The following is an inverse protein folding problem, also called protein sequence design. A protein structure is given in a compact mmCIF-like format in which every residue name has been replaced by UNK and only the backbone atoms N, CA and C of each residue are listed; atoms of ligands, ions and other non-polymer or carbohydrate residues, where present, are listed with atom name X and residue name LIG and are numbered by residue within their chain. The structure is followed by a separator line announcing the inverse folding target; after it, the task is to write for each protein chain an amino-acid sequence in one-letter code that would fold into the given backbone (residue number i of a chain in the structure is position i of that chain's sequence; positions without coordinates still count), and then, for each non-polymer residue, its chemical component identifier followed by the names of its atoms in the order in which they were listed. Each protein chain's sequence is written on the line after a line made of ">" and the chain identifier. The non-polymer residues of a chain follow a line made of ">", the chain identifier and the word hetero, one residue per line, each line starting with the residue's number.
data_IF_458979765408
#
_entry.id   IF_458979765408
#
_cell.length_a   1.000
_cell.length_b   1.000
_cell.length_c   1.000
_cell.angle_alpha   90.00
_cell.angle_beta   90.00
_cell.angle_gamma   90.00
#
_symmetry.space_group_name_H-M   'P 1'
#
loop_
_entity.id
_entity.type
_entity.pdbx_description
1 polymer ?
#
# COMPACT_ATOMS: atom_id res chain seq x y z
N UNK A 1 41.79 4.77 -41.36
CA UNK A 1 42.51 3.76 -40.34
C UNK A 1 42.06 2.86 -39.46
N UNK A 2 42.26 1.01 -40.21
CA UNK A 2 41.16 0.35 -39.47
C UNK A 2 42.13 0.05 -38.26
N UNK A 3 41.24 -0.07 -36.73
CA UNK A 3 41.89 -0.40 -35.68
C UNK A 3 41.04 -1.80 -35.83
N UNK A 4 41.82 -2.83 -35.15
CA UNK A 4 41.48 -4.27 -35.05
C UNK A 4 41.47 -4.47 -33.93
N UNK A 5 40.46 -5.66 -33.97
CA UNK A 5 39.93 -6.29 -32.57
C UNK A 5 41.20 -7.66 -31.96
N UNK A 6 41.07 -7.54 -30.89
CA UNK A 6 41.51 -8.32 -30.11
C UNK A 6 41.14 -8.87 -29.01
N UNK A 7 40.49 -10.48 -29.33
CA UNK A 7 40.23 -11.13 -27.87
C UNK A 7 41.09 -12.14 -27.18
N UNK A 8 40.96 -12.24 -25.90
CA UNK A 8 41.86 -13.29 -25.31
C UNK A 8 41.02 -14.21 -24.96
N UNK A 9 41.42 -15.66 -25.28
CA UNK A 9 40.87 -16.81 -25.24
C UNK A 9 40.74 -17.89 -24.13
N UNK A 10 40.41 -18.44 -23.44
CA UNK A 10 40.50 -19.53 -22.26
C UNK A 10 41.39 -19.88 -21.45
N UNK A 11 40.50 -20.12 -20.48
CA UNK A 11 41.58 -20.77 -19.62
C UNK A 11 40.48 -22.08 -18.50
N UNK A 12 40.27 -23.43 -19.04
CA UNK A 12 40.02 -24.12 -18.40
C UNK A 12 40.31 -25.11 -17.24
N UNK A 13 39.52 -24.99 -15.81
CA UNK A 13 39.87 -25.99 -15.34
C UNK A 13 38.84 -27.01 -14.82
N UNK A 14 39.28 -28.04 -14.81
CA UNK A 14 38.04 -29.33 -14.02
C UNK A 14 37.94 -29.58 -12.92
N UNK A 15 37.55 -30.46 -12.35
CA UNK A 15 37.05 -31.53 -11.38
C UNK A 15 37.54 -31.12 -9.83
N UNK A 16 36.82 -31.38 -8.82
CA UNK A 16 36.63 -32.79 -8.20
C UNK A 16 35.21 -32.82 -7.80
N UNK A 17 34.98 -34.14 -6.97
CA UNK A 17 33.75 -34.84 -6.54
C UNK A 17 34.01 -35.36 -5.43
N UNK A 18 33.13 -35.33 -4.29
CA UNK A 18 32.71 -36.69 -3.30
C UNK A 18 33.07 -36.48 -2.01
N UNK A 19 32.04 -37.36 -1.42
CA UNK A 19 32.27 -37.40 0.08
C UNK A 19 31.30 -36.67 1.26
N UNK A 20 29.89 -36.93 1.14
CA UNK A 20 29.82 -38.21 1.87
C UNK A 20 29.76 -38.14 3.66
N UNK A 21 29.01 -38.31 4.41
CA UNK A 21 28.40 -39.13 5.59
C UNK A 21 27.96 -38.43 6.72
N UNK A 22 26.80 -39.10 7.17
CA UNK A 22 25.79 -39.25 8.16
C UNK A 22 26.68 -39.56 9.76
N UNK A 23 25.64 -39.01 11.04
CA UNK A 23 25.59 -39.70 11.87
C UNK A 23 24.48 -39.12 12.60
N UNK A 24 23.49 -39.93 13.11
CA UNK A 24 22.76 -40.09 13.86
C UNK A 24 22.94 -39.89 15.56
N UNK A 25 22.00 -39.54 16.51
CA UNK A 25 21.67 -40.82 17.72
C UNK A 25 20.92 -39.66 18.58
N UNK A 26 19.55 -40.34 19.19
CA UNK A 26 18.69 -39.51 19.76
C UNK A 26 19.01 -39.58 21.45
N UNK A 27 18.24 -38.81 22.03
CA UNK A 27 18.34 -38.61 23.65
C UNK A 27 16.93 -38.64 24.05
N UNK A 28 16.34 -39.05 24.76
CA UNK A 28 15.36 -38.86 26.19
C UNK A 28 15.43 -38.84 27.32
N UNK A 29 15.17 -37.85 28.21
CA UNK A 29 15.58 -38.28 29.38
C UNK A 29 14.66 -37.44 30.20
N UNK A 30 13.66 -37.65 30.88
CA UNK A 30 12.87 -36.92 32.29
C UNK A 30 12.95 -38.07 33.28
N UNK A 31 13.17 -37.03 34.90
CA UNK A 31 13.34 -37.61 35.91
C UNK A 31 11.95 -36.97 36.29
N UNK A 32 11.69 -37.92 37.15
CA UNK A 32 10.35 -37.50 38.00
C UNK A 32 10.87 -37.25 39.71
N UNK A 33 10.11 -36.17 40.34
CA UNK A 33 9.55 -36.01 41.67
C UNK A 33 10.36 -35.31 42.92
N UNK A 34 10.44 -34.67 43.51
CA UNK A 34 9.04 -35.09 45.20
C UNK A 34 8.14 -33.63 44.81
N UNK A 35 7.08 -34.10 46.00
CA UNK A 35 6.14 -33.73 46.70
C UNK A 35 6.63 -32.72 48.05
N UNK A 36 6.25 -31.64 48.06
CA UNK A 36 6.21 -30.86 48.89
C UNK A 36 5.20 -29.75 49.10
N UNK A 37 4.56 -29.73 50.48
CA UNK A 37 3.22 -29.30 50.96
C UNK A 37 2.94 -27.75 50.52
N UNK A 38 1.85 -26.73 50.67
CA UNK A 38 1.45 -25.71 50.70
C UNK A 38 2.23 -24.80 51.30
N UNK A 39 1.72 -23.95 50.25
CA UNK A 39 0.93 -22.39 51.07
C UNK A 39 0.50 -21.44 50.29
N UNK A 40 -0.55 -21.06 50.59
CA UNK A 40 -1.63 -20.21 50.14
C UNK A 40 -1.13 -19.18 50.15
N UNK A 41 -0.75 -18.29 49.17
CA UNK A 41 -1.10 -16.74 48.76
C UNK A 41 -1.26 -16.64 47.13
N UNK A 42 -2.14 -15.21 47.60
CA UNK A 42 -2.82 -14.61 47.05
C UNK A 42 -2.30 -14.00 45.10
N UNK A 43 -2.71 -14.96 44.47
CA UNK A 43 -2.71 -14.54 43.04
C UNK A 43 -3.31 -13.87 43.04
N UNK A 44 -3.23 -12.57 42.96
CA UNK A 44 -3.82 -11.44 42.19
C UNK A 44 -3.14 -11.76 40.48
N UNK A 45 -4.11 -12.07 39.96
CA UNK A 45 -3.92 -12.70 38.32
C UNK A 45 -4.45 -11.18 37.94
N UNK A 46 -3.26 -10.55 37.57
CA UNK A 46 -3.18 -9.16 36.27
C UNK A 46 -2.95 -9.70 35.55
N UNK A 47 -4.11 -9.95 35.11
CA UNK A 47 -4.35 -10.27 33.35
C UNK A 47 -3.74 -9.20 33.56
N UNK A 48 -2.68 -9.15 32.37
CA UNK A 48 -2.12 -8.13 31.54
C UNK A 48 -2.98 -8.24 30.70
N UNK A 49 -4.07 -7.49 30.42
CA UNK A 49 -5.02 -7.21 29.77
C UNK A 49 -4.10 -6.84 28.19
N UNK A 50 -4.35 -7.66 27.24
CA UNK A 50 -4.25 -7.20 25.77
C UNK A 50 -5.21 -5.59 25.93
N UNK A 51 -4.40 -4.78 26.08
CA UNK A 51 -4.41 -3.73 25.72
C UNK A 51 -4.56 -2.87 24.34
N UNK A 52 -4.28 -3.95 23.26
CA UNK A 52 -4.91 -3.44 21.67
C UNK A 52 -6.25 -3.23 21.46
N UNK A 53 -6.73 -2.43 20.87
CA UNK A 53 -8.03 -2.56 20.43
C UNK A 53 -8.20 -3.39 19.28
N UNK A 54 -9.54 -3.50 18.38
CA UNK A 54 -9.44 -4.31 17.33
C UNK A 54 -8.33 -4.22 16.09
N UNK A 55 -7.36 -5.04 15.73
CA UNK A 55 -6.42 -5.21 14.92
C UNK A 55 -7.13 -4.95 13.67
N UNK A 56 -8.29 -5.42 13.16
CA UNK A 56 -8.86 -5.46 11.88
C UNK A 56 -9.50 -4.21 11.67
N UNK A 57 -9.18 -3.16 12.82
CA UNK A 57 -9.54 -1.82 12.37
C UNK A 57 -8.66 -0.41 12.10
N UNK A 58 -9.05 -0.14 11.12
CA UNK A 58 -8.02 1.06 10.86
C UNK A 58 -8.00 2.41 11.30
N UNK A 59 -7.40 2.84 12.42
CA UNK A 59 -7.85 3.83 13.07
C UNK A 59 -6.17 4.95 12.61
N UNK A 60 -5.30 4.71 12.33
CA UNK A 60 -4.29 5.47 12.14
C UNK A 60 -2.69 5.04 10.82
N UNK A 61 -2.82 6.03 10.36
CA UNK A 61 -1.55 5.79 9.20
C UNK A 61 -0.62 6.45 9.42
N UNK A 62 0.77 6.04 8.96
CA UNK A 62 2.35 6.91 8.71
C UNK A 62 2.19 6.91 6.96
N UNK A 63 2.56 7.41 6.28
CA UNK A 63 3.05 7.20 4.92
C UNK A 63 4.26 7.53 4.81
N UNK A 64 5.01 7.08 4.09
CA UNK A 64 6.02 7.30 3.44
C UNK A 64 6.40 7.24 1.78
N UNK A 65 6.26 8.23 1.36
CA UNK A 65 5.86 8.35 -0.41
C UNK A 65 6.89 8.76 -0.80
N UNK A 66 7.46 7.71 -2.18
CA UNK A 66 8.70 7.81 -2.95
C UNK A 66 8.37 9.01 -4.21
N UNK A 67 8.01 9.90 -4.53
CA UNK A 67 7.69 10.00 -5.96
C UNK A 67 9.35 10.03 -6.73
N UNK A 68 9.20 9.02 -7.64
CA UNK A 68 10.60 9.02 -8.79
C UNK A 68 10.55 9.94 -9.75
N UNK A 69 9.46 10.47 -10.29
CA UNK A 69 9.98 11.40 -11.37
C UNK A 69 10.29 12.66 -10.76
N UNK A 70 9.81 12.92 -9.38
CA UNK A 70 10.46 14.40 -8.80
C UNK A 70 11.54 13.94 -7.59
N UNK A 71 12.12 12.74 -7.69
CA UNK A 71 12.95 13.12 -7.16
C UNK A 71 12.66 13.33 -5.17
N UNK A 72 11.30 12.75 -5.11
CA UNK A 72 10.89 13.51 -3.74
C UNK A 72 10.58 12.45 -2.67
N UNK A 73 10.52 13.04 -1.83
CA UNK A 73 9.93 12.17 -0.52
C UNK A 73 9.44 12.80 0.41
N UNK A 74 7.80 12.18 0.72
CA UNK A 74 7.46 12.87 1.59
C UNK A 74 7.07 12.08 2.94
N UNK A 75 6.44 12.57 3.97
CA UNK A 75 6.37 11.87 5.33
C UNK A 75 4.94 12.76 5.52
N UNK A 76 3.89 11.92 6.13
CA UNK A 76 2.74 12.16 6.25
C UNK A 76 1.93 11.06 7.45
N UNK A 77 1.49 12.36 8.41
CA UNK A 77 0.77 11.06 9.72
C UNK A 77 -0.35 11.30 9.96
N UNK A 78 -1.34 10.51 10.61
CA UNK A 78 -2.56 10.88 10.67
C UNK A 78 -3.30 9.94 11.70
N UNK A 79 -3.57 10.19 12.97
CA UNK A 79 -4.39 8.55 13.65
C UNK A 79 -5.89 9.32 14.33
N UNK A 80 -6.85 8.59 14.75
CA UNK A 80 -8.46 9.18 15.13
C UNK A 80 -8.66 8.04 16.33
N UNK A 81 -9.66 8.77 16.65
CA UNK A 81 -10.38 7.99 17.89
C UNK A 81 -11.45 6.74 17.42
N UNK A 82 -11.55 6.29 16.07
CA UNK A 82 -12.35 5.23 15.21
C UNK A 82 -11.72 5.23 13.47
N UNK A 83 -12.46 4.44 13.43
CA UNK A 83 -12.39 4.09 11.67
C UNK A 83 -12.43 4.91 10.99
N UNK A 84 -12.56 5.24 9.76
CA UNK A 84 -13.15 6.19 8.70
C UNK A 84 -13.93 5.35 8.04
N UNK A 85 -15.52 6.07 7.94
CA UNK A 85 -16.24 4.70 7.22
C UNK A 85 -16.48 5.23 5.89
N UNK A 86 -16.67 4.18 4.92
CA UNK A 86 -16.68 4.33 3.86
C UNK A 86 -17.80 4.77 3.30
N UNK A 87 -18.29 5.64 2.23
CA UNK A 87 -19.34 6.29 2.02
C UNK A 87 -20.10 5.06 0.29
N UNK A 88 -18.70 4.75 -0.14
CA UNK A 88 -19.01 3.78 -1.28
C UNK A 88 -18.49 2.01 -0.89
N UNK A 89 -19.16 1.06 -1.10
CA UNK A 89 -19.31 -0.19 -0.40
C UNK A 89 -18.97 -0.87 -2.10
N UNK A 90 -17.74 -1.78 -1.92
CA UNK A 90 -16.84 -2.32 -3.23
C UNK A 90 -17.60 -3.66 -3.12
N UNK A 91 -17.90 -4.40 -4.41
CA UNK A 91 -18.52 -5.60 -4.30
C UNK A 91 -17.59 -6.30 -5.29
N UNK A 92 -17.50 -7.24 -4.97
CA UNK A 92 -16.43 -8.06 -5.84
C UNK A 92 -17.78 -8.84 -6.49
N UNK A 93 -17.21 -8.35 -8.07
CA UNK A 93 -17.78 -8.57 -9.51
C UNK A 93 -17.59 -9.94 -9.64
N UNK A 94 -16.26 -10.39 -10.28
CA UNK A 94 -15.27 -11.02 -11.16
C UNK A 94 -13.93 -11.38 -9.96
N UNK A 95 -13.27 -12.29 -10.15
CA UNK A 95 -11.65 -12.90 -10.10
C UNK A 95 -10.62 -13.33 -11.04
N UNK A 96 -9.49 -13.10 -10.82
CA UNK A 96 -8.97 -13.81 -11.96
C UNK A 96 -7.41 -13.66 -11.38
N UNK A 97 -6.61 -14.78 -11.10
CA UNK A 97 -5.13 -14.79 -10.61
C UNK A 97 -5.16 -13.88 -9.15
N UNK A 98 -4.61 -12.56 -9.01
CA UNK A 98 -4.18 -11.59 -8.42
C UNK A 98 -5.11 -10.52 -8.21
N UNK A 99 -5.81 -10.53 -9.24
CA UNK A 99 -6.82 -9.38 -9.83
C UNK A 99 -8.23 -9.57 -9.41
N UNK A 100 -8.95 -8.57 -9.01
CA UNK A 100 -10.34 -8.58 -8.92
C UNK A 100 -11.19 -7.01 -9.38
N UNK A 101 -11.98 -7.56 -9.96
CA UNK A 101 -12.79 -6.68 -10.34
C UNK A 101 -14.36 -6.30 -9.40
N UNK A 102 -14.36 -4.90 -8.98
CA UNK A 102 -15.06 -4.58 -8.01
C UNK A 102 -15.80 -3.01 -8.67
N UNK A 103 -17.02 -3.36 -8.30
CA UNK A 103 -18.23 -2.44 -8.58
C UNK A 103 -18.63 -1.44 -7.31
N UNK A 104 -19.26 -0.20 -7.50
CA UNK A 104 -19.21 0.45 -6.48
C UNK A 104 -21.15 0.26 -5.84
N UNK A 105 -21.23 0.11 -4.68
CA UNK A 105 -22.60 0.21 -3.92
C UNK A 105 -22.25 1.05 -3.21
N UNK A 106 -23.66 2.30 -3.83
CA UNK A 106 -23.49 3.61 -2.39
C UNK A 106 -24.65 2.99 -1.44
N UNK A 107 -24.59 3.11 -0.71
CA UNK A 107 -25.55 2.45 0.45
C UNK A 107 -26.55 3.77 0.60
N UNK A 108 -27.81 3.58 1.21
CA UNK A 108 -29.25 4.16 1.16
C UNK A 108 -29.69 4.39 2.48
N UNK A 109 -29.28 5.60 3.25
CA UNK A 109 -30.33 5.95 4.35
C UNK A 109 -31.36 6.72 4.28
N UNK A 110 -32.28 6.31 3.97
CA UNK A 110 -34.17 7.17 4.15
C UNK A 110 -33.85 8.36 4.65
N UNK A 111 -33.32 8.32 6.01
CA UNK A 111 -32.80 9.20 7.19
C UNK A 111 -31.66 9.69 6.91
N UNK A 112 -31.43 11.06 6.69
CA UNK A 112 -30.05 11.56 6.21
C UNK A 112 -29.55 11.47 7.77
N UNK A 113 -28.16 10.93 7.54
CA UNK A 113 -27.60 10.20 8.60
C UNK A 113 -26.78 11.99 9.39
N UNK A 114 -26.86 12.90 9.17
CA UNK A 114 -26.34 14.38 9.15
C UNK A 114 -25.01 14.53 8.82
N UNK A 115 -24.48 16.27 9.49
CA UNK A 115 -23.25 16.60 8.91
C UNK A 115 -21.72 15.56 8.78
N UNK A 116 -22.07 15.03 10.21
CA UNK A 116 -20.88 14.51 10.89
C UNK A 116 -20.74 12.88 10.20
N UNK A 117 -21.04 12.17 9.63
CA UNK A 117 -21.61 10.71 9.70
C UNK A 117 -22.31 10.61 7.90
N UNK A 118 -22.05 9.47 7.81
CA UNK A 118 -22.45 8.97 6.29
C UNK A 118 -22.91 7.13 6.57
N UNK A 119 -23.76 7.38 5.63
CA UNK A 119 -24.09 5.73 4.94
C UNK A 119 -23.45 4.62 4.82
N UNK A 120 -22.83 3.61 5.79
CA UNK A 120 -22.29 2.68 5.38
C UNK A 120 -22.76 1.21 5.01
N UNK A 121 -24.31 1.30 5.49
CA UNK A 121 -24.78 0.16 5.07
C UNK A 121 -25.93 0.85 4.68
N UNK A 122 -27.26 0.09 4.18
CA UNK A 122 -28.54 0.48 4.51
C UNK A 122 -29.30 0.84 5.83
N UNK A 123 -29.95 2.21 5.69
CA UNK A 123 -30.23 2.28 6.78
C UNK A 123 -29.45 2.59 8.31
N UNK A 124 -28.08 2.73 7.99
CA UNK A 124 -26.67 2.47 9.00
C UNK A 124 -25.69 3.63 8.70
N UNK A 125 -26.37 4.50 9.58
CA UNK A 125 -25.19 5.88 9.79
C UNK A 125 -23.71 5.38 10.93
N UNK A 126 -22.91 5.33 9.85
CA UNK A 126 -21.58 5.57 11.11
C UNK A 126 -21.08 7.53 11.40
N UNK A 127 -20.60 7.58 11.83
CA UNK A 127 -20.07 8.84 12.09
C UNK A 127 -18.75 9.04 11.54
N UNK A 128 -18.18 10.53 11.49
CA UNK A 128 -16.67 10.09 11.34
C UNK A 128 -15.90 10.55 12.30
N UNK A 129 -14.59 9.68 12.07
CA UNK A 129 -13.89 9.78 13.99
C UNK A 129 -12.88 11.39 14.23
N UNK A 130 -12.63 11.26 14.74
CA UNK A 130 -12.18 12.36 15.62
C UNK A 130 -10.63 12.49 15.44
N UNK A 131 -9.72 13.00 14.90
CA UNK A 131 -8.53 12.67 14.26
C UNK A 131 -7.58 13.50 16.21
N UNK A 132 -6.75 12.68 16.70
CA UNK A 132 -6.76 12.73 17.72
C UNK A 132 -4.75 13.07 18.03
N UNK A 133 -4.52 13.37 19.22
CA UNK A 133 -2.54 13.04 19.15
C UNK A 133 -2.74 12.51 19.98
N UNK A 134 -1.17 11.58 19.43
CA UNK A 134 -0.66 10.44 19.65
C UNK A 134 0.87 11.02 20.75
N UNK A 135 1.01 12.78 20.94
CA UNK A 135 2.07 13.43 21.38
C UNK A 135 3.19 13.43 20.37
N UNK A 136 4.42 13.79 20.86
CA UNK A 136 5.23 14.22 19.70
C UNK A 136 5.74 12.66 19.21
N UNK A 137 5.65 12.16 17.74
CA UNK A 137 5.95 11.49 17.31
C UNK A 137 7.48 11.27 16.70
N UNK A 138 8.53 10.17 16.66
CA UNK A 138 9.49 9.96 16.28
C UNK A 138 10.17 9.28 15.62
N UNK A 139 10.86 9.48 14.18
CA UNK A 139 10.42 9.08 13.16
C UNK A 139 12.13 8.35 12.62
N UNK A 140 12.68 7.20 12.64
CA UNK A 140 13.87 6.66 12.43
C UNK A 140 14.04 5.74 10.96
N UNK A 141 15.27 6.24 10.85
CA UNK A 141 15.67 5.21 9.49
C UNK A 141 15.71 6.11 8.01
N UNK A 142 15.09 6.87 8.23
CA UNK A 142 15.11 8.08 7.24
C UNK A 142 16.06 9.08 7.35
N UNK A 143 17.29 9.03 6.11
CA UNK A 143 17.82 10.27 6.18
C UNK A 143 17.55 11.56 5.26
N UNK A 144 18.29 12.39 6.17
CA UNK A 144 17.99 13.41 5.89
C UNK A 144 18.92 14.18 5.14
N UNK A 145 19.05 15.60 4.68
CA UNK A 145 20.01 16.58 3.78
C UNK A 145 21.18 17.06 4.61
N UNK A 146 20.52 17.04 5.99
CA UNK A 146 21.85 17.75 6.92
C UNK A 146 22.47 15.66 7.54
N UNK A 147 22.40 14.73 7.14
CA UNK A 147 23.05 14.01 7.35
C UNK A 147 22.52 13.49 8.85
N UNK A 148 21.46 13.52 9.16
CA UNK A 148 20.85 12.56 10.51
C UNK A 148 19.51 11.77 10.00
N UNK A 149 19.56 10.44 10.39
CA UNK A 149 18.75 9.27 10.51
C UNK A 149 17.36 9.21 11.16
N UNK A 150 17.34 10.21 11.89
CA UNK A 150 16.07 10.17 13.06
C UNK A 150 15.49 12.02 13.43
N UNK A 151 14.25 12.85 12.88
CA UNK A 151 13.88 13.75 14.10
C UNK A 151 12.27 13.14 14.33
N UNK A 152 12.25 14.14 14.52
CA UNK A 152 10.55 14.04 15.74
C UNK A 152 9.32 15.11 14.58
N UNK A 153 8.09 14.88 14.89
CA UNK A 153 6.50 15.02 14.21
C UNK A 153 6.25 15.44 15.44
N UNK A 154 5.97 16.96 15.26
CA UNK A 154 4.86 17.17 16.61
C UNK A 154 3.40 17.55 16.02
N UNK A 155 2.04 17.14 16.30
CA UNK A 155 1.21 17.49 15.94
C UNK A 155 0.61 18.65 15.27
N UNK A 156 0.26 19.36 14.27
CA UNK A 156 -0.35 20.59 13.50
C UNK A 156 -1.70 19.89 13.08
N UNK A 157 -2.65 20.68 13.91
CA UNK A 157 -3.95 20.81 13.47
C UNK A 157 -4.37 18.86 13.46
N UNK A 158 -3.65 17.98 14.34
CA UNK A 158 -3.67 16.76 14.41
C UNK A 158 -2.88 15.89 12.90
N UNK A 159 -2.15 16.46 12.46
CA UNK A 159 -1.69 15.71 11.13
C UNK A 159 0.57 15.78 11.97
N UNK A 160 0.57 15.12 11.55
CA UNK A 160 2.38 14.88 11.50
C UNK A 160 2.92 15.15 10.08
N UNK A 161 3.77 15.71 10.08
CA UNK A 161 4.80 16.17 9.01
C UNK A 161 6.37 16.60 9.42
N UNK A 162 7.08 16.35 8.60
CA UNK A 162 8.37 16.79 9.12
C UNK A 162 8.26 18.41 9.17
N UNK A 163 9.04 18.39 10.72
CA UNK A 163 9.17 20.18 10.62
C UNK A 163 9.65 20.95 9.28
N UNK A 164 9.44 22.35 8.65
CA UNK A 164 10.29 22.83 7.75
C UNK A 164 11.79 22.15 7.29
N UNK A 165 12.36 22.63 8.35
CA UNK A 165 14.02 22.23 8.74
C UNK A 165 14.16 21.21 8.31
N UNK A 166 13.47 19.94 8.13
CA UNK A 166 13.91 18.55 7.71
C UNK A 166 13.23 18.43 6.69
N UNK A 167 14.83 18.23 5.69
CA UNK A 167 14.66 17.44 4.27
C UNK A 167 14.95 16.40 4.22
N UNK A 168 14.39 15.80 3.58
CA UNK A 168 14.85 14.14 3.22
C UNK A 168 15.66 14.17 1.80
N UNK A 169 16.30 13.16 1.79
CA UNK A 169 17.33 12.45 0.46
C UNK A 169 16.25 12.28 0.05
N UNK A 170 16.93 11.41 -1.36
CA UNK A 170 16.37 10.53 -2.15
C UNK A 170 16.48 9.68 -2.68
N UNK A 171 16.64 8.26 -3.01
CA UNK A 171 15.74 7.65 -1.28
C UNK A 171 16.04 8.14 -0.30
N UNK A 172 15.13 8.17 1.08
CA UNK A 172 15.79 8.36 2.28
C UNK A 172 16.08 6.71 2.70
N UNK A 173 16.61 5.88 2.53
CA UNK A 173 16.93 4.34 2.67
C UNK A 173 17.44 3.77 1.59
N UNK A 174 17.74 2.55 1.97
CA UNK A 174 18.45 1.60 1.47
C UNK A 174 16.74 0.82 1.44
N UNK A 175 16.85 -0.53 0.20
CA UNK A 175 16.04 -1.56 0.27
C UNK A 175 16.13 -2.38 1.55
N UNK A 176 15.34 -2.86 2.24
CA UNK A 176 15.41 -3.47 3.45
C UNK A 176 15.99 -2.69 4.52
N UNK A 177 16.29 -1.72 4.42
CA UNK A 177 16.67 -0.87 5.62
C UNK A 177 15.55 -0.69 6.59
N UNK A 178 15.62 -0.76 8.04
CA UNK A 178 14.87 -0.86 8.97
C UNK A 178 14.06 0.38 9.10
N UNK A 179 13.10 0.94 9.24
CA UNK A 179 12.14 2.02 9.55
C UNK A 179 10.98 1.96 10.92
N UNK A 180 11.01 2.85 11.34
CA UNK A 180 10.30 2.79 12.75
C UNK A 180 9.95 4.58 12.70
N UNK A 181 8.55 4.28 13.38
CA UNK A 181 7.78 5.17 13.98
C UNK A 181 7.02 4.94 14.98
N UNK A 182 7.92 5.47 16.16
CA UNK A 182 6.98 5.74 17.67
C UNK A 182 6.46 6.98 18.56
N UNK A 183 5.38 6.93 19.29
CA UNK A 183 4.94 7.85 19.76
C UNK A 183 4.45 7.36 21.06
N UNK A 184 4.84 8.24 22.25
CA UNK A 184 4.86 7.69 23.88
C UNK A 184 2.90 7.72 24.07
N UNK A 185 2.33 8.46 23.03
CA UNK A 185 0.77 8.33 23.44
C UNK A 185 0.61 9.98 23.79
N UNK A 186 -1.11 10.47 24.04
CA UNK A 186 -1.27 11.69 24.28
C UNK A 186 -3.13 11.58 25.14
N UNK A 187 -3.74 12.01 23.93
CA UNK A 187 -4.63 11.80 23.85
C UNK A 187 -5.65 10.50 23.63
N UNK A 188 -4.57 9.52 22.32
CA UNK A 188 -4.91 8.43 22.34
C UNK A 188 -3.60 7.13 22.53
N UNK A 189 -3.80 6.16 22.38
CA UNK A 189 -2.39 5.58 22.89
C UNK A 189 -1.41 5.62 22.06
N UNK A 190 -0.13 5.48 23.02
CA UNK A 190 1.33 5.60 22.14
C UNK A 190 1.26 4.26 21.74
N UNK A 191 2.25 4.21 20.41
CA UNK A 191 2.88 2.90 19.85
C UNK A 191 4.25 2.56 19.51
N UNK A 192 4.77 1.19 19.12
CA UNK A 192 5.75 2.03 17.77
C UNK A 192 5.21 0.44 16.89
N UNK A 193 5.50 0.95 15.66
CA UNK A 193 5.61 0.64 14.40
C UNK A 193 6.37 0.41 13.34
N UNK A 194 7.06 -0.33 12.48
CA UNK A 194 7.98 -0.92 12.33
C UNK A 194 7.48 -1.32 10.56
N UNK A 195 8.26 -0.86 9.58
CA UNK A 195 8.42 -1.24 8.14
C UNK A 195 9.86 -1.55 7.61
N UNK A 196 10.22 -1.81 6.43
CA UNK A 196 10.84 -1.94 5.52
C UNK A 196 11.67 -1.27 4.68
N UNK A 197 12.23 -0.23 4.50
CA UNK A 197 12.53 0.56 3.01
C UNK A 197 12.25 -0.33 1.83
N UNK A 198 11.91 0.12 0.72
CA UNK A 198 11.75 -0.64 -0.93
C UNK A 198 12.45 0.09 -2.13
N UNK A 199 12.36 -0.44 -2.97
CA UNK A 199 13.30 0.08 -4.21
C UNK A 199 12.36 1.12 -4.85
N UNK A 200 12.56 2.28 -5.46
CA UNK A 200 11.54 3.02 -5.92
C UNK A 200 11.23 2.19 -7.46
N UNK A 201 10.06 2.97 -7.40
CA UNK A 201 9.12 1.99 -8.65
C UNK A 201 9.38 2.77 -9.91
N UNK A 202 9.89 1.66 -11.03
CA UNK A 202 10.30 1.95 -12.20
C UNK A 202 9.31 1.16 -13.44
N UNK A 203 8.47 1.64 -13.59
CA UNK A 203 7.30 0.93 -14.70
C UNK A 203 7.78 1.06 -15.97
N UNK A 204 8.10 0.06 -16.65
CA UNK A 204 8.32 -0.60 -17.66
C UNK A 204 7.89 -0.11 -18.78
N UNK A 205 6.82 -0.66 -18.74
CA UNK A 205 5.15 -0.47 -19.56
C UNK A 205 4.60 0.92 -19.84
N UNK A 206 5.22 1.77 -21.18
CA UNK A 206 5.00 3.14 -21.29
C UNK A 206 3.53 3.00 -21.73
N UNK A 207 2.97 3.05 -22.71
CA UNK A 207 1.62 3.30 -23.47
C UNK A 207 1.23 2.13 -23.02
N UNK A 208 -0.10 1.81 -22.30
CA UNK A 208 -0.93 1.14 -21.86
C UNK A 208 -3.06 1.12 -22.91
N UNK A 209 -2.75 0.30 -23.28
CA UNK A 209 -4.48 0.63 -24.05
C UNK A 209 -4.98 -1.07 -23.74
N UNK A 210 -6.25 -0.46 -23.15
CA UNK A 210 -7.29 -1.41 -23.35
C UNK A 210 -8.38 -1.54 -24.45
N UNK A 211 -8.72 -3.06 -24.62
CA UNK A 211 -9.37 -3.39 -25.83
C UNK A 211 -10.50 -4.50 -25.02
N UNK A 212 -11.33 -4.66 -25.63
CA UNK A 212 -12.07 -6.09 -25.14
C UNK A 212 -11.50 -7.22 -25.78
N UNK A 213 -11.46 -8.47 -24.72
CA UNK A 213 -10.69 -9.88 -24.87
C UNK A 213 -9.26 -9.78 -25.30
N UNK A 214 -8.54 -8.89 -24.69
CA UNK A 214 -7.05 -8.35 -24.85
C UNK A 214 -6.67 -8.46 -23.28
N UNK A 215 -5.89 -9.09 -22.67
CA UNK A 215 -5.19 -9.55 -21.54
C UNK A 215 -4.33 -8.22 -21.37
N UNK A 216 -4.78 -7.56 -20.23
CA UNK A 216 -3.29 -6.64 -20.05
C UNK A 216 -2.12 -6.81 -19.24
N UNK A 217 -1.40 -7.25 -19.56
CA UNK A 217 0.55 -7.45 -19.49
C UNK A 217 1.34 -5.90 -18.85
N UNK A 218 1.37 -5.94 -17.91
CA UNK A 218 2.61 -4.91 -16.77
C UNK A 218 3.73 -5.53 -16.71
N UNK A 219 4.66 -4.65 -16.72
CA UNK A 219 5.68 -4.89 -16.39
C UNK A 219 6.63 -3.74 -15.66
N UNK A 220 7.76 -4.43 -14.70
CA UNK A 220 8.53 -3.39 -14.13
C UNK A 220 9.77 -3.74 -13.74
N UNK A 221 10.49 -2.81 -13.17
CA UNK A 221 12.08 -3.61 -12.85
C UNK A 221 11.75 -4.09 -11.82
N UNK A 222 11.74 -5.48 -11.59
CA UNK A 222 11.69 -6.06 -10.20
C UNK A 222 12.45 -5.80 -8.85
N UNK A 223 11.85 -5.52 -7.54
CA UNK A 223 12.97 -5.61 -6.96
C UNK A 223 14.13 -6.40 -6.20
N UNK A 224 14.98 -6.15 -5.73
CA UNK A 224 16.33 -6.84 -5.16
C UNK A 224 15.92 -8.08 -4.41
N UNK A 225 15.21 -7.47 -3.63
CA UNK A 225 14.14 -8.53 -2.28
C UNK A 225 12.80 -8.59 -2.33
N UNK A 226 11.98 -9.10 -3.63
CA UNK A 226 10.80 -9.30 -3.78
C UNK A 226 9.88 -9.95 -2.78
N UNK A 227 9.98 -10.22 -2.09
CA UNK A 227 9.61 -10.52 -0.43
C UNK A 227 9.61 -9.62 0.40
N UNK A 228 9.81 -8.41 0.25
CA UNK A 228 10.27 -7.90 1.01
C UNK A 228 8.69 -6.60 0.51
N UNK A 229 8.16 -6.53 -0.26
CA UNK A 229 7.41 -5.49 -1.06
C UNK A 229 6.20 -6.43 -1.81
N UNK A 230 5.18 -5.66 -1.96
CA UNK A 230 3.84 -6.01 -2.41
C UNK A 230 3.65 -4.95 -3.66
N UNK A 231 2.97 -5.48 -4.77
CA UNK A 231 3.16 -5.08 -5.85
C UNK A 231 1.26 -4.58 -6.13
N UNK A 232 0.64 -4.08 -5.81
CA UNK A 232 -0.49 -3.19 -6.10
C UNK A 232 -0.92 -2.60 -7.27
N UNK A 233 -1.97 -3.01 -8.05
CA UNK A 233 -2.25 -2.01 -8.98
C UNK A 233 -3.96 -1.85 -8.71
N UNK A 234 -4.07 -0.59 -9.35
CA UNK A 234 -5.45 -0.24 -9.62
C UNK A 234 -5.41 0.32 -10.71
N UNK A 235 -6.64 -0.09 -11.42
CA UNK A 235 -6.83 0.59 -12.66
C UNK A 235 -8.60 1.04 -12.91
N UNK A 236 -8.28 2.20 -13.30
CA UNK A 236 -9.63 2.87 -12.95
C UNK A 236 -9.97 3.68 -13.80
N UNK A 237 -11.29 2.94 -15.16
CA UNK A 237 -11.48 3.28 -16.41
C UNK A 237 -12.63 4.60 -16.45
N UNK A 238 -12.90 5.41 -15.17
CA UNK A 238 -14.11 6.04 -14.77
C UNK A 238 -13.43 7.50 -13.75
N UNK A 239 -12.09 8.01 -13.99
CA UNK A 239 -11.39 8.64 -12.93
C UNK A 239 -12.34 9.98 -13.28
N UNK A 240 -12.93 10.45 -12.09
CA UNK A 240 -13.83 11.53 -12.16
C UNK A 240 -14.71 11.80 -12.69
N UNK A 241 -15.51 10.91 -13.39
CA UNK A 241 -16.36 11.07 -14.42
C UNK A 241 -17.45 9.49 -14.40
N UNK A 242 -17.42 10.00 -12.95
CA UNK A 242 -18.52 8.57 -11.81
C UNK A 242 -18.09 7.48 -11.98
N UNK A 243 -17.43 6.91 -10.76
CA UNK A 243 -16.94 5.17 -10.78
C UNK A 243 -17.72 4.22 -11.10
N UNK A 244 -17.39 3.49 -12.47
CA UNK A 244 -18.96 2.74 -12.67
C UNK A 244 -18.05 1.15 -12.18
N UNK A 245 -16.59 0.78 -11.98
CA UNK A 245 -15.98 -0.31 -11.24
C UNK A 245 -14.47 0.02 -11.33
N UNK A 246 -13.48 -0.99 -11.10
CA UNK A 246 -12.49 -0.87 -10.56
C UNK A 246 -11.60 -2.04 -10.76
N UNK A 247 -10.34 -2.32 -11.36
CA UNK A 247 -9.86 -3.85 -10.90
C UNK A 247 -9.22 -3.16 -10.32
N UNK A 248 -8.58 -4.16 -8.72
CA UNK A 248 -7.30 -4.28 -8.07
C UNK A 248 -6.56 -5.39 -7.94
N UNK A 249 -5.49 -5.14 -7.99
CA UNK A 249 -4.75 -6.39 -7.64
C UNK A 249 -3.57 -5.94 -6.62
N UNK A 250 -2.87 -7.51 -6.26
CA UNK A 250 -2.05 -7.21 -5.25
C UNK A 250 -1.18 -8.47 -5.25
N UNK A 251 0.19 -8.49 -6.03
CA UNK A 251 0.89 -9.77 -6.29
C UNK A 251 2.35 -9.42 -6.01
N UNK A 252 3.26 -10.05 -6.23
CA UNK A 252 4.58 -10.43 -6.02
C UNK A 252 5.67 -9.39 -6.61
N UNK A 253 6.60 -8.95 -5.84
CA UNK A 253 7.38 -7.54 -6.50
C UNK A 253 7.96 -8.46 -7.55
N UNK A 254 7.72 -9.82 -8.70
CA UNK A 254 8.92 -10.23 -9.39
C UNK A 254 9.16 -9.85 -10.73
N UNK A 255 8.13 -8.59 -11.24
CA UNK A 255 8.60 -7.71 -12.24
C UNK A 255 7.62 -7.39 -13.31
N UNK A 256 6.29 -8.30 -13.60
CA UNK A 256 5.39 -8.46 -14.38
C UNK A 256 3.52 -9.05 -13.80
N UNK A 257 3.14 -8.85 -14.26
CA UNK A 257 1.65 -9.06 -13.79
C UNK A 257 0.91 -8.88 -15.47
N UNK A 258 0.07 -10.24 -15.49
CA UNK A 258 -1.57 -9.93 -16.43
C UNK A 258 -2.56 -9.71 -16.27
N UNK A 259 -2.94 -8.90 -16.36
CA UNK A 259 -4.90 -8.80 -15.69
C UNK A 259 -5.57 -9.53 -17.24
N UNK A 260 -6.05 -10.54 -16.53
CA UNK A 260 -7.07 -11.81 -17.54
C UNK A 260 -8.04 -10.81 -18.45
N UNK A 261 -7.76 -11.19 -19.76
CA UNK A 261 -8.49 -10.88 -20.61
C UNK A 261 -10.26 -9.93 -20.72
N UNK A 262 -11.14 -11.68 -19.67
CA UNK A 262 -12.19 -12.09 -19.47
C UNK A 262 -12.57 -10.31 -18.17
N UNK A 263 -11.35 -9.74 -17.17
CA UNK A 263 -11.43 -9.15 -16.34
C UNK A 263 -11.72 -7.84 -16.99
N UNK A 264 -10.84 -7.90 -18.40
CA UNK A 264 -10.93 -6.12 -18.59
C UNK A 264 -11.89 -5.88 -19.38
N UNK A 265 -12.45 -7.00 -20.62
CA UNK A 265 -14.09 -7.28 -21.36
C UNK A 265 -14.76 -6.62 -20.20
N UNK A 266 -15.24 -7.02 -19.18
CA UNK A 266 -16.44 -6.87 -17.71
C UNK A 266 -15.91 -5.55 -17.49
N UNK A 267 -14.79 -4.94 -16.99
CA UNK A 267 -14.72 -4.02 -16.89
C UNK A 267 -15.03 -2.88 -17.81
N UNK A 268 -14.45 -2.99 -18.96
CA UNK A 268 -14.79 -1.89 -19.97
C UNK A 268 -16.75 -1.87 -20.27
N UNK A 269 -16.91 -3.39 -20.36
CA UNK A 269 -18.90 -3.57 -20.26
C UNK A 269 -19.42 -2.21 -19.36
N UNK A 270 -18.65 -2.16 -18.08
CA UNK A 270 -19.55 -0.94 -16.99
C UNK A 270 -19.42 0.01 -17.43
N UNK A 271 -18.94 0.34 -18.65
CA UNK A 271 -18.73 1.52 -19.52
C UNK A 271 -17.58 2.32 -19.13
N UNK A 272 -17.24 3.26 -19.96
CA UNK A 272 -15.95 4.39 -19.81
C UNK A 272 -16.26 5.61 -19.26
N UNK A 273 -16.00 6.28 -18.70
CA UNK A 273 -15.96 7.78 -18.35
C UNK A 273 -14.45 8.55 -17.79
N UNK A 274 -14.47 9.70 -17.66
CA UNK A 274 -13.63 10.82 -17.16
C UNK A 274 -12.07 10.38 -18.07
N UNK A 275 -11.03 10.61 -17.09
CA UNK A 275 -9.47 10.02 -17.41
C UNK A 275 -9.05 8.84 -17.07
N UNK A 276 -9.64 7.76 -17.44
CA UNK A 276 -9.22 6.17 -17.71
C UNK A 276 -7.64 6.17 -16.86
N UNK A 277 -7.24 5.81 -15.95
CA UNK A 277 -6.16 5.81 -15.43
C UNK A 277 -5.79 4.61 -14.76
N UNK A 278 -4.30 3.87 -14.71
CA UNK A 278 -4.00 2.69 -13.56
C UNK A 278 -2.72 3.11 -13.01
N UNK A 279 -2.56 3.00 -11.91
CA UNK A 279 -1.85 2.99 -10.60
C UNK A 279 -1.56 2.03 -9.83
N UNK A 280 0.16 1.47 -10.39
CA UNK A 280 1.14 0.84 -10.05
C UNK A 280 1.72 1.15 -8.74
N UNK A 281 1.48 0.69 -7.60
CA UNK A 281 2.39 0.67 -5.92
C UNK A 281 2.99 -0.13 -5.87
N UNK A 282 4.25 -0.14 -5.66
CA UNK A 282 5.18 -0.82 -4.72
C UNK A 282 5.47 -0.17 -3.17
N UNK A 283 4.83 -1.39 -2.47
CA UNK A 283 4.68 -1.07 -0.84
C UNK A 283 5.54 -2.55 0.20
N UNK A 284 5.73 -1.60 1.12
CA UNK A 284 5.56 -2.63 2.47
C UNK A 284 5.05 -1.96 3.56
N UNK A 285 3.68 -2.44 4.08
CA UNK A 285 3.05 -2.04 5.05
C UNK A 285 3.29 -2.94 6.83
N UNK A 286 3.60 -1.76 7.25
CA UNK A 286 4.15 -2.33 9.11
C UNK A 286 2.70 -2.00 9.72
N UNK A 287 2.02 -3.07 10.70
CA UNK A 287 1.10 -2.52 11.75
C UNK A 287 1.21 -2.76 12.97
N UNK A 288 0.78 -2.09 13.77
CA UNK A 288 0.34 -2.21 15.38
C UNK A 288 -0.97 -2.11 15.71
N UNK A 289 -1.01 -2.87 17.15
CA UNK A 289 -2.23 -2.28 17.19
C UNK A 289 -2.10 -1.08 18.59
N UNK A 290 -3.13 -0.34 18.99
CA UNK A 290 -3.59 0.38 20.03
C UNK A 290 -5.12 0.24 20.81
N UNK A 291 -5.29 1.00 21.29
CA UNK A 291 -6.16 1.07 21.68
C UNK A 291 -7.77 0.83 20.76
N UNK A 292 -7.58 2.25 20.16
CA UNK A 292 -8.23 2.44 19.19
C UNK A 292 -8.63 1.44 18.07
N UNK A 293 -7.45 0.78 17.98
CA UNK A 293 -7.66 -0.20 16.59
C UNK A 293 -6.22 0.48 16.07
N UNK A 294 -5.74 -0.56 14.77
CA UNK A 294 -4.40 -1.20 14.03
C UNK A 294 -3.85 1.03 14.06
N UNK A 295 -2.99 1.33 14.07
CA UNK A 295 -1.64 1.84 13.02
C UNK A 295 -1.28 1.32 12.24
N UNK A 296 -1.30 1.58 11.11
CA UNK A 296 -0.11 1.38 9.97
C UNK A 296 1.03 2.51 9.50
N UNK A 297 2.34 1.79 8.92
CA UNK A 297 3.47 2.71 8.78
C UNK A 297 3.56 1.70 7.10
N UNK A 298 3.06 2.62 6.42
CA UNK A 298 3.16 2.52 5.01
C UNK A 298 4.33 3.04 3.97
N UNK A 299 5.35 2.24 3.48
CA UNK A 299 6.78 2.54 2.82
C UNK A 299 5.80 2.31 1.27
N UNK A 300 6.00 3.49 0.49
CA UNK A 300 5.32 2.92 -0.69
C UNK A 300 5.68 3.77 -1.67
N UNK A 301 6.15 3.41 -2.89
CA UNK A 301 6.59 4.28 -4.40
C UNK A 301 5.05 3.83 -5.27
N UNK A 302 4.69 5.11 -6.42
CA UNK A 302 3.63 4.64 -6.96
C UNK A 302 4.00 5.58 -8.38
N UNK A 303 3.06 4.99 -9.60
CA UNK A 303 3.27 5.63 -10.50
C UNK A 303 2.10 5.55 -11.48
N UNK A 304 1.40 6.40 -11.58
CA UNK A 304 0.48 6.63 -12.56
C UNK A 304 0.72 6.71 -13.97
N UNK A 305 -0.23 6.09 -14.75
CA UNK A 305 -0.07 6.43 -16.31
C UNK A 305 -1.24 6.51 -16.74
N UNK A 306 -2.34 7.19 -17.88
CA UNK A 306 -3.01 7.12 -18.49
C UNK A 306 -3.20 6.09 -18.98
N UNK A 307 -4.38 5.63 -19.58
CA UNK A 307 -4.77 4.64 -20.15
C UNK A 307 -5.50 4.75 -21.65
N UNK A 308 -5.31 4.48 -22.75
CA UNK A 308 -5.97 4.86 -24.01
C UNK A 308 -6.95 3.66 -24.09
N UNK A 309 -8.24 4.10 -24.44
CA UNK A 309 -9.31 2.96 -25.02
C UNK A 309 -9.86 3.71 -26.26
N UNK A 310 -10.27 3.17 -27.33
CA UNK A 310 -10.19 3.58 -28.19
C UNK A 310 -12.00 3.44 -28.65
N UNK A 311 -11.78 4.56 -29.54
CA UNK A 311 -13.88 5.70 -29.52
C UNK A 311 -13.38 6.99 -28.52
N UNK A 312 -12.84 6.77 -27.24
CA UNK A 312 -12.68 7.43 -25.53
C UNK A 312 -12.08 8.78 -25.73
N UNK A 313 -12.59 9.76 -25.77
CA UNK A 313 -12.11 11.11 -25.98
C UNK A 313 -12.46 11.94 -24.77
N UNK A 314 -11.53 12.14 -23.76
CA UNK A 314 -11.27 12.76 -22.67
C UNK A 314 -11.54 14.26 -22.89
N UNK A 315 -12.13 15.05 -22.00
CA UNK A 315 -12.48 16.52 -21.69
C UNK A 315 -12.87 17.42 -20.42
N UNK A 316 -12.30 18.18 -20.48
CA UNK A 316 -12.08 19.32 -19.26
C UNK A 316 -13.56 20.32 -20.09
N UNK A 317 -13.43 20.84 -21.32
CA UNK A 317 -14.15 21.46 -21.67
C UNK A 317 -14.28 21.13 -23.50
N UNK A 318 -15.74 21.70 -24.15
CA UNK A 318 -15.56 21.80 -25.40
C UNK A 318 -14.70 22.15 -26.39
N UNK A 319 -13.64 22.26 -26.17
CA UNK A 319 -12.50 22.93 -26.62
C UNK A 319 -11.83 21.71 -27.20
N UNK A 320 -11.77 20.33 -26.34
CA UNK A 320 -10.71 19.66 -26.47
C UNK A 320 -11.64 18.52 -27.59
N UNK A 321 -12.85 18.67 -27.56
CA UNK A 321 -13.38 17.52 -28.31
C UNK A 321 -13.56 18.29 -29.98
N UNK A 322 -13.63 16.77 -30.89
CA UNK A 322 -13.98 17.39 -32.02
C UNK A 322 -15.17 18.32 -32.78
N UNK A 323 -15.03 18.78 -33.44
CA UNK A 323 -16.23 19.14 -34.25
C UNK A 323 -17.88 18.79 -34.40
N UNK A 324 -18.45 19.32 -33.49
CA UNK A 324 -19.79 19.13 -33.54
C UNK A 324 -19.85 18.30 -32.34
N UNK A 325 -19.19 17.87 -31.54
CA UNK A 325 -18.80 16.98 -30.38
C UNK A 325 -18.92 18.29 -29.25
N UNK A 326 -19.64 17.92 -27.86
CA UNK A 326 -19.39 18.71 -26.64
C UNK A 326 -19.24 17.89 -25.41
N UNK A 327 -18.42 18.58 -24.61
CA UNK A 327 -17.52 17.87 -23.09
C UNK A 327 -18.86 17.30 -22.26
N UNK A 328 -19.15 15.87 -22.11
CA UNK A 328 -20.33 15.60 -21.24
C UNK A 328 -20.05 15.92 -19.58
N UNK A 329 -20.90 15.87 -19.08
CA UNK A 329 -20.54 15.28 -17.65
C UNK A 329 -19.76 14.59 -17.12
N UNK A 330 -20.05 13.39 -17.58
CA UNK A 330 -18.99 12.06 -17.31
C UNK A 330 -17.24 12.68 -18.03
N UNK A 331 -17.15 13.58 -18.61
CA UNK A 331 -15.93 14.46 -18.93
C UNK A 331 -15.69 13.82 -20.06
N UNK A 332 -16.13 13.24 -21.10
CA UNK A 332 -15.96 12.94 -22.20
C UNK A 332 -16.69 13.16 -23.40
N UNK A 333 -16.31 13.34 -24.58
CA UNK A 333 -16.55 13.96 -25.78
C UNK A 333 -17.43 13.03 -25.98
N UNK A 334 -18.97 13.79 -26.68
CA UNK A 334 -19.77 13.20 -27.43
C UNK A 334 -20.38 13.94 -28.13
#
# INVERSE_FOLDING_TARGET
>A
MKLVACIPRSGRRASLAVVLSTIAVVACGSPSRPSGEDTSDGGDTTTSGDTGGDAEVLVGSFQISLAAEDGKTTVLGKVYDGPTPAAIVWEEDASAGDCRLLTPRVPLCSTPCGGSAVCVEDETCQSYPTAGSVGTVTVEGLRTEAGAASFTMDPIASTYQPGGSVKLVYPPFGEGDPIAVTAEGEALGGFMVEARGIAPLALVTADIDLAPDVALALAWEAAAQPELSTIRVKLDISHHGGTKGTIVCATADDGELEIAADLVTDLLALGVAGFPSIVVTREHVGATAIAEGRVELVVAASVERSITIDGLVSCNDDSQCSDGQTCQADLTCA
#
